data_IF_528062638341
#
_entry.id   IF_528062638341
#
_cell.length_a   1.000
_cell.length_b   1.000
_cell.length_c   1.000
_cell.angle_alpha   90.00
_cell.angle_beta   90.00
_cell.angle_gamma   90.00
#
_symmetry.space_group_name_H-M   'P 1'
#
loop_
_entity.id
_entity.type
_entity.pdbx_description
1 polymer ?
#
# COMPACT_ATOMS: atom_id res chain seq x y z
N UNK A 1 3.98 7.43 -19.28
CA UNK A 1 5.50 7.72 -19.27
C UNK A 1 6.27 6.45 -18.65
N UNK A 2 7.10 5.39 -19.18
CA UNK A 2 7.41 4.37 -18.55
C UNK A 2 9.00 4.74 -18.45
N UNK A 3 9.60 4.12 -17.42
CA UNK A 3 10.67 3.48 -16.89
C UNK A 3 11.49 4.85 -16.09
N UNK A 4 10.94 5.98 -15.42
CA UNK A 4 11.22 6.86 -14.82
C UNK A 4 12.41 6.35 -13.44
N UNK A 5 13.76 6.72 -13.34
CA UNK A 5 14.52 5.96 -12.00
C UNK A 5 13.74 7.26 -11.38
N UNK A 6 13.80 6.90 -9.96
CA UNK A 6 13.62 7.31 -9.00
C UNK A 6 14.66 7.40 -7.95
N UNK A 7 15.28 5.90 -7.75
CA UNK A 7 16.36 5.95 -6.49
C UNK A 7 17.28 5.04 -7.28
N UNK A 8 18.70 4.97 -6.69
CA UNK A 8 19.65 3.67 -6.99
C UNK A 8 20.18 3.58 -5.55
N UNK A 9 19.25 2.92 -4.60
CA UNK A 9 20.28 2.10 -3.39
C UNK A 9 21.30 0.99 -3.90
N UNK A 10 22.43 1.53 -3.63
CA UNK A 10 23.42 0.05 -3.73
C UNK A 10 23.81 0.57 -5.30
N UNK A 11 23.46 1.20 -6.07
CA UNK A 11 23.39 1.10 -7.94
C UNK A 11 22.46 0.29 -8.26
N UNK A 12 21.42 -0.34 -7.20
CA UNK A 12 19.85 -0.61 -8.41
C UNK A 12 19.72 0.65 -9.09
N UNK A 13 18.89 0.25 -9.80
CA UNK A 13 18.27 1.51 -10.22
C UNK A 13 16.44 0.90 -9.89
N UNK A 14 15.87 1.89 -9.55
CA UNK A 14 14.37 1.43 -9.15
C UNK A 14 13.44 2.32 -9.53
N UNK A 15 12.86 2.15 -10.74
CA UNK A 15 11.68 2.53 -11.22
C UNK A 15 10.24 3.04 -11.01
N UNK A 16 10.05 3.81 -11.75
CA UNK A 16 8.27 3.94 -11.69
C UNK A 16 7.50 4.56 -12.98
N UNK A 17 6.54 3.82 -13.07
CA UNK A 17 5.89 4.40 -14.20
C UNK A 17 4.52 5.45 -14.08
N UNK A 18 4.25 6.53 -14.80
CA UNK A 18 3.51 7.26 -14.40
C UNK A 18 2.65 7.10 -15.71
N UNK A 19 1.57 7.27 -15.23
CA UNK A 19 0.29 7.04 -16.15
C UNK A 19 -0.32 8.93 -16.03
N UNK A 20 -0.71 9.61 -16.76
CA UNK A 20 -0.88 10.73 -16.79
C UNK A 20 -2.15 11.01 -17.63
N UNK A 21 -3.28 11.99 -16.99
CA UNK A 21 -4.36 12.77 -17.66
C UNK A 21 -3.95 13.05 -18.93
N UNK A 22 -4.71 12.94 -19.54
CA UNK A 22 -4.42 14.33 -21.38
C UNK A 22 -4.28 15.46 -20.96
N UNK A 23 -3.64 16.13 -21.83
CA UNK A 23 -3.40 17.56 -22.20
C UNK A 23 -4.48 18.56 -21.65
N UNK A 24 -5.69 18.10 -21.42
CA UNK A 24 -6.50 18.67 -21.44
C UNK A 24 -7.09 19.63 -19.61
N UNK A 25 -6.00 19.17 -18.45
CA UNK A 25 -5.90 19.83 -17.46
C UNK A 25 -5.30 21.02 -17.21
N UNK A 26 -6.31 22.19 -16.06
CA UNK A 26 -5.91 23.30 -16.28
C UNK A 26 -4.55 23.61 -15.44
N UNK A 27 -4.20 22.82 -14.89
CA UNK A 27 -2.58 22.81 -13.86
C UNK A 27 -2.19 21.46 -12.95
N UNK A 28 -1.00 21.68 -12.05
CA UNK A 28 -0.99 20.33 -11.43
C UNK A 28 -1.80 19.43 -10.99
N UNK A 29 -1.58 18.22 -11.15
CA UNK A 29 -2.72 16.42 -10.79
C UNK A 29 -2.17 16.05 -9.74
N UNK A 30 -3.21 15.84 -8.80
CA UNK A 30 -3.26 14.80 -7.58
C UNK A 30 -2.57 13.46 -8.20
N UNK A 31 -1.69 12.52 -7.10
CA UNK A 31 -1.30 11.51 -7.34
C UNK A 31 -1.50 10.33 -6.69
N UNK A 32 -2.01 9.48 -7.23
CA UNK A 32 -2.12 7.98 -6.37
C UNK A 32 -0.51 7.52 -6.87
N UNK A 33 0.56 6.94 -5.83
CA UNK A 33 1.52 6.40 -5.90
C UNK A 33 0.92 4.69 -5.42
N UNK A 34 1.22 4.17 -6.78
CA UNK A 34 0.63 2.87 -6.45
C UNK A 34 1.70 1.80 -6.17
N UNK A 35 1.46 0.55 -5.08
CA UNK A 35 2.38 0.00 -4.50
C UNK A 35 2.01 -1.63 -4.71
N UNK A 36 2.68 -2.14 -5.27
CA UNK A 36 2.10 -3.74 -6.03
C UNK A 36 1.94 -4.25 -4.57
N UNK A 37 1.37 -5.87 -5.07
CA UNK A 37 1.76 -6.92 -3.89
C UNK A 37 2.93 -8.04 -4.16
N UNK A 38 2.49 -9.22 -3.98
CA UNK A 38 3.82 -10.25 -4.33
C UNK A 38 4.60 -10.45 -3.32
N UNK A 39 3.90 -10.39 -1.85
CA UNK A 39 4.13 -11.52 -0.79
C UNK A 39 5.78 -10.39 -0.61
N UNK A 40 6.45 -9.59 -0.89
CA UNK A 40 7.99 -8.93 -1.05
C UNK A 40 8.68 -9.76 -1.65
N UNK A 41 8.52 -10.31 -2.49
CA UNK A 41 9.28 -11.76 -3.34
C UNK A 41 9.11 -12.04 -4.72
N UNK A 42 8.28 -11.13 -5.00
CA UNK A 42 7.44 -11.27 -6.41
C UNK A 42 6.46 -10.12 -6.73
N UNK A 43 6.21 -9.58 -8.12
CA UNK A 43 5.52 -8.28 -8.72
C UNK A 43 6.79 -7.97 -8.88
N UNK A 44 5.90 -6.49 -9.91
CA UNK A 44 6.75 -5.30 -10.59
C UNK A 44 5.82 -4.53 -10.82
N UNK A 45 6.03 -3.28 -11.21
CA UNK A 45 5.19 -1.88 -11.57
C UNK A 45 3.84 -2.02 -12.53
N UNK A 46 4.16 -3.35 -13.51
CA UNK A 46 3.27 -3.48 -14.02
C UNK A 46 2.47 -4.84 -13.45
N UNK A 47 2.39 -5.48 -12.60
CA UNK A 47 2.16 -6.74 -12.25
C UNK A 47 1.63 -6.86 -10.82
N UNK A 48 0.72 -7.46 -10.32
CA UNK A 48 0.26 -7.90 -8.77
C UNK A 48 -0.48 -6.74 -8.89
N UNK A 49 -1.12 -5.56 -9.33
CA UNK A 49 -1.72 -4.39 -9.45
C UNK A 49 -2.91 -4.32 -10.18
N UNK A 50 -3.75 -3.35 -9.86
CA UNK A 50 -5.24 -3.12 -9.17
C UNK A 50 -5.84 -4.22 -10.06
N UNK A 51 -6.35 -5.37 -8.87
CA UNK A 51 -7.30 -6.81 -9.51
C UNK A 51 -8.45 -6.79 -9.89
N UNK A 52 -8.87 -5.01 -10.63
CA UNK A 52 -9.56 -4.79 -11.38
C UNK A 52 -9.43 -4.48 -12.83
N UNK A 53 -10.33 -4.44 -14.12
CA UNK A 53 -10.65 -3.90 -14.97
C UNK A 53 -9.90 -2.66 -15.38
N UNK A 54 -8.29 -2.44 -16.17
CA UNK A 54 -8.29 -1.14 -16.45
C UNK A 54 -8.35 0.03 -15.11
N UNK A 55 -8.15 -0.15 -14.01
CA UNK A 55 -8.27 0.66 -12.86
C UNK A 55 -7.09 1.61 -13.04
N UNK A 56 -5.72 1.70 -13.47
CA UNK A 56 -5.08 2.99 -13.82
C UNK A 56 -5.69 4.00 -14.90
N UNK A 57 -6.08 3.10 -15.98
CA UNK A 57 -6.84 3.84 -16.88
C UNK A 57 -8.35 4.58 -16.15
N UNK A 58 -8.53 4.33 -14.80
CA UNK A 58 -9.62 4.80 -14.63
C UNK A 58 -9.67 6.01 -13.43
N UNK A 59 -8.51 5.60 -13.28
CA UNK A 59 -8.23 6.80 -11.82
C UNK A 59 -7.38 8.13 -13.00
N UNK A 60 -6.80 7.81 -13.90
CA UNK A 60 -6.48 8.94 -14.62
C UNK A 60 -7.56 9.43 -15.20
N UNK A 61 -8.73 9.10 -16.16
CA UNK A 61 -10.22 9.17 -16.28
C UNK A 61 -10.97 10.18 -15.34
N UNK A 62 -10.32 9.99 -14.21
CA UNK A 62 -11.13 10.81 -13.06
C UNK A 62 -10.13 11.97 -12.99
N UNK A 63 -9.04 12.23 -13.71
CA UNK A 63 -8.47 13.00 -13.59
C UNK A 63 -6.53 13.16 -12.66
N UNK A 64 -6.48 12.00 -12.06
CA UNK A 64 -5.25 11.67 -11.64
C UNK A 64 -4.10 11.38 -11.79
N UNK A 65 -2.84 11.52 -11.15
CA UNK A 65 -1.64 10.82 -12.10
C UNK A 65 -1.56 9.61 -11.28
N UNK A 66 -1.04 8.18 -11.61
CA UNK A 66 -0.73 7.28 -11.42
C UNK A 66 0.96 6.91 -11.14
N UNK A 67 1.51 6.87 -10.22
CA UNK A 67 2.85 6.58 -10.39
C UNK A 67 3.05 4.91 -9.73
N UNK A 68 3.00 4.36 -10.42
CA UNK A 68 3.10 2.29 -10.16
C UNK A 68 4.75 2.46 -9.90
N UNK A 69 4.45 2.31 -8.89
CA UNK A 69 6.67 2.22 -8.26
C UNK A 69 7.01 0.95 -8.26
N UNK A 70 8.18 0.52 -8.45
CA UNK A 70 9.22 -0.73 -8.49
C UNK A 70 9.49 -0.66 -6.64
N UNK A 71 9.98 -1.72 -5.94
CA UNK A 71 10.76 -1.43 -4.53
C UNK A 71 11.72 -3.07 -4.54
N UNK A 72 12.82 -3.05 -4.00
CA UNK A 72 13.45 -3.94 -3.82
C UNK A 72 12.66 -5.35 -3.16
N UNK A 73 12.94 -6.29 -4.19
CA UNK A 73 12.38 -7.56 -3.47
C UNK A 73 13.35 -8.48 -2.27
N UNK A 74 12.21 -9.20 -1.53
CA UNK A 74 13.28 -9.67 -0.41
C UNK A 74 14.15 -10.73 -0.63
N UNK A 75 14.35 -11.24 -1.71
CA UNK A 75 15.76 -11.61 -1.88
C UNK A 75 16.97 -10.91 -2.80
N UNK A 76 16.65 -9.17 -3.20
CA UNK A 76 17.61 -8.18 -2.95
C UNK A 76 18.06 -7.99 -2.10
N UNK A 77 16.79 -7.65 -0.96
CA UNK A 77 17.06 -6.63 0.08
C UNK A 77 16.20 -7.53 1.24
N UNK A 78 16.89 -7.37 2.45
CA UNK A 78 15.85 -7.58 3.61
C UNK A 78 15.16 -6.01 4.02
N UNK A 79 13.77 -6.24 5.29
CA UNK A 79 13.61 -5.22 5.65
C UNK A 79 14.18 -4.38 6.51
N UNK A 80 14.73 -3.00 6.47
CA UNK A 80 13.60 -1.88 6.00
C UNK A 80 13.60 -1.35 4.26
N UNK A 81 14.77 -1.95 3.50
CA UNK A 81 14.73 -2.10 2.21
C UNK A 81 13.47 -1.34 1.41
N UNK A 82 12.37 -2.19 1.38
CA UNK A 82 11.19 -2.08 0.53
C UNK A 82 10.34 -0.78 0.88
N UNK A 83 10.04 -0.53 2.24
CA UNK A 83 9.68 0.65 2.92
C UNK A 83 10.78 1.89 2.36
N UNK A 84 11.51 1.55 2.50
CA UNK A 84 12.93 3.30 2.33
C UNK A 84 12.38 3.29 1.20
N UNK A 85 12.67 2.23 -0.36
CA UNK A 85 12.38 2.43 -1.33
C UNK A 85 10.89 3.32 -1.71
N UNK A 86 9.53 2.69 -0.82
CA UNK A 86 8.65 3.53 -1.48
C UNK A 86 8.70 4.91 -0.71
N UNK A 87 8.99 5.18 0.20
CA UNK A 87 9.41 6.48 1.06
C UNK A 87 10.38 7.53 -0.05
N UNK A 88 11.24 6.90 -0.89
CA UNK A 88 11.95 7.22 -1.91
C UNK A 88 11.96 8.03 -2.72
N UNK A 89 10.43 7.16 -3.01
CA UNK A 89 9.33 7.31 -4.86
C UNK A 89 8.71 8.67 -4.03
N UNK A 90 7.90 8.76 -2.91
CA UNK A 90 7.14 9.92 -2.03
C UNK A 90 8.63 10.85 -2.14
N UNK A 91 10.05 11.47 -1.95
CA UNK A 91 11.03 11.85 -2.11
C UNK A 91 10.94 12.49 -3.62
N UNK A 92 11.05 11.40 -4.33
CA UNK A 92 11.24 11.66 -6.08
C UNK A 92 10.36 12.84 -6.43
N UNK A 93 8.57 12.40 -5.84
CA UNK A 93 7.49 13.03 -6.51
C UNK A 93 7.50 14.41 -6.23
N UNK A 94 8.16 15.06 -4.77
CA UNK A 94 8.26 16.00 -4.22
C UNK A 94 9.10 16.69 -4.76
N UNK A 95 10.57 16.16 -5.35
CA UNK A 95 11.04 16.91 -5.29
C UNK A 95 11.04 17.33 -7.18
N UNK A 96 10.64 16.31 -8.04
CA UNK A 96 11.07 16.04 -9.14
C UNK A 96 9.61 15.69 -10.23
N UNK A 97 8.27 15.88 -9.21
CA UNK A 97 6.92 15.98 -9.37
C UNK A 97 6.49 16.90 -10.73
N UNK A 98 7.36 17.96 -9.88
CA UNK A 98 6.26 18.98 -10.76
C UNK A 98 6.81 19.42 -12.33
N UNK A 99 7.93 18.74 -12.56
CA UNK A 99 8.45 18.92 -13.92
C UNK A 99 7.49 17.86 -14.73
N UNK A 100 6.42 17.07 -14.14
CA UNK A 100 5.79 15.49 -15.27
C UNK A 100 4.12 16.32 -14.93
N UNK A 101 4.14 17.51 -14.23
CA UNK A 101 2.75 18.23 -13.84
C UNK A 101 2.14 17.47 -12.24
N UNK A 102 2.95 16.60 -11.63
CA UNK A 102 2.20 16.67 -10.75
C UNK A 102 2.21 17.27 -9.40
N UNK A 103 1.27 17.46 -7.97
CA UNK A 103 1.39 17.85 -7.54
C UNK A 103 1.73 17.14 -5.88
N UNK A 104 2.54 17.46 -5.61
CA UNK A 104 3.52 17.11 -4.59
C UNK A 104 2.64 17.05 -3.09
N UNK A 105 2.11 17.92 -3.15
CA UNK A 105 1.07 18.41 -1.96
C UNK A 105 -0.41 17.32 -1.93
N UNK A 106 -0.63 16.52 -2.75
CA UNK A 106 -2.05 15.96 -3.00
C UNK A 106 -1.97 14.45 -3.12
N UNK A 107 -0.85 13.73 -2.34
CA UNK A 107 -0.93 12.12 -2.82
C UNK A 107 -1.66 11.46 -1.73
N UNK A 108 -2.17 10.48 -2.39
CA UNK A 108 -2.67 9.34 -2.02
C UNK A 108 -1.70 7.85 -1.63
N UNK A 109 -1.36 7.46 -1.09
CA UNK A 109 -0.79 5.76 -1.01
C UNK A 109 -1.77 4.69 -1.62
N UNK A 110 -1.58 4.05 -2.71
CA UNK A 110 -2.36 2.51 -2.66
C UNK A 110 -1.71 1.85 -2.67
N UNK A 111 -1.79 0.65 -2.16
CA UNK A 111 -1.45 -0.52 -1.97
C UNK A 111 -2.22 -1.71 -1.92
N UNK A 112 -1.81 -3.00 -2.38
CA UNK A 112 -2.51 -4.18 -2.03
C UNK A 112 -1.90 -4.98 -1.65
N UNK A 113 -1.55 -6.37 -0.46
CA UNK A 113 -1.03 -7.29 0.23
C UNK A 113 -0.11 -6.77 0.76
N UNK A 114 1.38 -7.36 0.40
CA UNK A 114 2.48 -6.87 0.61
C UNK A 114 2.65 -5.02 0.40
N UNK A 115 2.21 -4.62 -1.01
CA UNK A 115 2.32 -2.97 -1.45
C UNK A 115 1.34 -2.58 0.12
N UNK A 116 0.12 -3.16 0.45
CA UNK A 116 -0.40 -1.91 1.18
C UNK A 116 -0.18 -1.91 2.44
N UNK A 117 0.94 -2.73 2.66
CA UNK A 117 1.58 -2.69 4.46
C UNK A 117 2.86 -1.88 4.27
N UNK A 118 3.30 -1.81 2.98
CA UNK A 118 4.53 -0.87 2.71
C UNK A 118 3.64 0.43 2.78
N UNK A 119 2.72 0.62 1.81
CA UNK A 119 2.47 2.20 1.65
C UNK A 119 1.52 2.32 3.54
N UNK A 120 1.43 1.74 4.04
CA UNK A 120 0.70 1.92 5.69
C UNK A 120 1.83 2.46 5.90
N UNK A 121 3.05 1.62 6.04
CA UNK A 121 4.27 1.92 6.83
C UNK A 121 5.25 3.21 6.19
N UNK A 122 4.82 3.59 5.29
CA UNK A 122 4.79 4.53 4.10
C UNK A 122 4.84 5.77 4.69
N UNK A 123 3.02 5.63 4.75
CA UNK A 123 2.49 7.01 5.32
C UNK A 123 2.91 7.84 6.33
N UNK A 124 3.63 6.60 7.46
CA UNK A 124 3.91 6.97 9.04
C UNK A 124 5.47 7.44 9.32
N UNK A 125 6.05 7.04 7.62
CA UNK A 125 7.87 7.26 7.24
C UNK A 125 8.17 8.83 6.43
N UNK A 126 7.49 9.09 6.16
CA UNK A 126 6.97 10.66 4.98
C UNK A 126 7.26 11.60 5.36
N UNK A 127 8.40 11.91 4.70
CA UNK A 127 8.89 13.59 5.35
C UNK A 127 7.73 14.44 4.15
N UNK A 128 7.16 13.87 3.46
CA UNK A 128 5.81 14.60 1.90
C UNK A 128 4.80 14.53 3.19
N UNK A 129 3.67 14.99 2.35
CA UNK A 129 2.44 14.98 2.81
C UNK A 129 1.95 13.83 2.00
N UNK A 130 0.84 12.84 3.11
CA UNK A 130 0.58 11.70 2.29
C UNK A 130 -1.28 12.16 2.87
N UNK A 131 -2.10 12.04 2.22
CA UNK A 131 -3.28 12.50 2.04
C UNK A 131 -4.54 11.26 2.83
N UNK A 132 -3.89 10.23 2.08
CA UNK A 132 -4.66 9.13 2.62
C UNK A 132 -4.43 8.12 2.79
N UNK A 133 -4.79 6.98 2.56
CA UNK A 133 -3.65 5.48 2.50
C UNK A 133 -5.12 4.57 1.77
N UNK A 134 -4.79 3.87 0.71
CA UNK A 134 -5.63 2.70 0.40
C UNK A 134 -5.17 1.77 0.67
N UNK A 135 -5.52 0.61 1.61
CA UNK A 135 -4.80 -0.42 1.78
C UNK A 135 -6.05 -1.53 1.41
N UNK A 136 -5.53 -2.40 0.52
CA UNK A 136 -6.23 -3.62 0.50
C UNK A 136 -5.55 -4.71 0.76
N UNK A 137 -6.35 -5.35 1.37
CA UNK A 137 -5.75 -6.75 1.90
C UNK A 137 -4.69 -6.75 3.17
N UNK A 138 -3.55 -5.41 3.27
CA UNK A 138 -2.53 -6.11 3.71
C UNK A 138 -2.01 -6.26 5.31
N UNK A 139 -1.37 -7.60 5.37
CA UNK A 139 -0.65 -7.95 6.62
C UNK A 139 0.12 -6.53 7.39
N UNK A 140 -0.42 -6.66 8.70
CA UNK A 140 -0.45 -5.07 9.51
C UNK A 140 0.01 -5.68 10.42
N UNK A 141 0.33 -6.82 10.68
CA UNK A 141 0.81 -7.39 12.33
C UNK A 141 1.57 -8.79 12.12
N UNK A 142 3.13 -8.71 11.54
CA UNK A 142 3.72 -10.23 11.17
C UNK A 142 3.32 -11.10 12.58
N UNK A 143 3.89 -11.00 13.63
CA UNK A 143 3.63 -11.40 15.02
C UNK A 143 1.76 -12.34 14.90
N UNK A 144 1.04 -11.76 14.79
CA UNK A 144 0.02 -12.35 14.87
C UNK A 144 -0.36 -13.58 13.81
N UNK A 145 0.26 -12.61 12.29
CA UNK A 145 0.18 -13.22 11.09
C UNK A 145 0.81 -14.56 11.27
N UNK A 146 1.97 -14.65 11.89
CA UNK A 146 2.55 -15.61 11.80
C UNK A 146 1.90 -16.69 12.76
N UNK A 147 1.46 -16.20 14.36
CA UNK A 147 0.88 -17.40 14.46
C UNK A 147 -0.37 -17.69 14.23
N UNK A 148 -1.29 -16.93 13.51
CA UNK A 148 -2.59 -17.36 13.11
C UNK A 148 -2.30 -17.80 11.85
N UNK A 149 -1.45 -18.20 11.34
CA UNK A 149 -1.31 -19.24 9.81
C UNK A 149 -0.25 -20.18 10.16
N UNK A 150 0.59 -20.30 11.37
CA UNK A 150 1.21 -21.71 12.04
C UNK A 150 2.84 -21.25 11.05
N UNK A 151 2.81 -19.97 11.34
CA UNK A 151 4.20 -19.93 10.23
C UNK A 151 5.72 -19.17 10.82
N UNK A 152 5.23 -19.19 12.07
CA UNK A 152 6.14 -18.49 13.65
C UNK A 152 7.66 -18.80 12.72
N UNK A 153 7.82 -19.53 12.77
CA UNK A 153 9.08 -20.86 12.69
C UNK A 153 9.54 -21.14 10.92
N UNK A 154 8.67 -20.94 10.24
CA UNK A 154 8.83 -21.22 8.68
C UNK A 154 9.83 -19.76 8.18
N UNK A 155 11.29 -20.21 7.73
CA UNK A 155 12.04 -18.92 7.25
C UNK A 155 11.48 -18.80 5.81
N UNK A 156 10.95 -19.59 4.86
CA UNK A 156 10.24 -19.79 3.97
C UNK A 156 9.24 -19.16 3.42
N UNK A 157 8.35 -18.45 4.24
CA UNK A 157 7.10 -17.66 4.20
C UNK A 157 7.27 -16.26 3.87
N UNK A 158 6.40 -15.28 3.45
CA UNK A 158 6.63 -14.25 2.70
C UNK A 158 7.51 -12.90 3.58
N UNK A 159 7.23 -13.23 5.61
CA UNK A 159 7.40 -12.52 5.97
C UNK A 159 8.73 -13.15 7.00
N UNK A 160 9.01 -14.19 6.77
CA UNK A 160 10.48 -14.95 7.01
C UNK A 160 11.67 -14.13 6.20
N UNK A 161 10.94 -14.33 4.35
CA UNK A 161 11.81 -13.92 3.38
C UNK A 161 11.92 -12.68 3.72
N UNK A 162 11.31 -11.45 4.05
CA UNK A 162 11.21 -10.26 4.04
C UNK A 162 12.19 -9.87 5.22
N UNK A 163 12.03 -10.27 6.50
CA UNK A 163 13.19 -10.58 7.66
C UNK A 163 14.03 -10.69 7.58
N UNK A 164 14.82 -11.57 6.88
CA UNK A 164 15.89 -12.38 6.35
C UNK A 164 15.97 -13.31 7.78
N UNK A 165 15.16 -14.18 8.16
CA UNK A 165 14.80 -15.05 9.41
C UNK A 165 13.77 -14.95 9.85
N UNK A 166 13.36 -16.75 10.40
CA UNK A 166 11.62 -16.62 10.89
C UNK A 166 11.42 -15.60 11.68
N UNK A 167 10.14 -15.08 11.62
CA UNK A 167 9.25 -14.37 12.84
C UNK A 167 9.83 -14.61 14.48
N UNK A 168 9.44 -15.76 14.53
CA UNK A 168 10.67 -15.89 16.14
C UNK A 168 11.91 -15.50 16.43
N UNK A 169 12.84 -15.54 15.23
CA UNK A 169 13.87 -15.21 15.51
C UNK A 169 14.22 -13.73 14.98
N UNK A 170 13.49 -12.80 14.69
CA UNK A 170 13.52 -11.11 14.35
C UNK A 170 12.13 -10.92 14.98
N UNK A 171 11.76 -10.50 16.10
CA UNK A 171 10.71 -10.19 16.54
C UNK A 171 10.95 -8.79 16.91
N UNK A 172 11.74 -7.94 16.70
CA UNK A 172 12.01 -7.18 16.59
C UNK A 172 11.59 -6.23 15.49
N UNK A 173 12.24 -7.07 14.03
CA UNK A 173 12.32 -6.37 12.77
C UNK A 173 10.70 -7.12 12.78
N UNK A 174 10.00 -7.85 13.43
CA UNK A 174 8.85 -8.27 12.77
C UNK A 174 7.72 -6.72 13.21
N UNK A 175 8.17 -6.56 14.19
CA UNK A 175 7.38 -5.49 15.13
C UNK A 175 7.51 -3.95 13.78
N UNK A 176 8.97 -3.97 13.61
CA UNK A 176 9.04 -2.61 12.77
C UNK A 176 8.41 -2.60 11.58
N UNK A 177 8.15 -4.21 10.38
CA UNK A 177 7.19 -3.92 9.33
C UNK A 177 5.83 -4.52 9.68
N UNK A 178 5.48 -4.15 10.82
CA UNK A 178 3.96 -4.51 11.54
C UNK A 178 3.06 -2.78 11.42
N UNK A 179 2.55 -2.62 10.47
CA UNK A 179 2.02 -0.44 10.00
C UNK A 179 1.22 -0.66 11.93
N UNK A 180 0.57 -1.73 12.21
CA UNK A 180 -0.66 -2.01 13.24
C UNK A 180 -0.12 -1.41 14.48
N UNK A 181 1.75 -1.67 14.56
CA UNK A 181 2.36 -1.78 15.98
C UNK A 181 3.29 -0.35 15.90
N UNK A 182 3.06 0.41 14.48
CA UNK A 182 3.85 1.71 14.58
C UNK A 182 2.62 3.17 14.32
N UNK A 183 1.77 2.94 14.52
CA UNK A 183 0.90 3.88 14.67
C UNK A 183 0.55 4.86 16.05
N UNK A 184 0.85 4.27 17.33
CA UNK A 184 1.61 5.18 18.05
C UNK A 184 2.33 5.41 18.34
N UNK A 185 3.60 4.93 17.70
CA UNK A 185 4.91 5.80 17.39
C UNK A 185 5.11 6.89 16.61
N UNK A 186 4.46 6.83 15.39
CA UNK A 186 4.45 7.63 14.65
C UNK A 186 3.74 8.86 15.10
N UNK A 187 2.72 8.79 15.90
CA UNK A 187 1.76 10.09 16.60
C UNK A 187 2.92 10.42 17.50
N UNK A 188 3.59 9.83 18.70
CA UNK A 188 4.66 10.33 19.47
C UNK A 188 5.81 10.91 19.28
N UNK A 189 5.69 10.58 18.15
CA UNK A 189 6.86 11.48 16.72
C UNK A 189 6.19 12.38 16.62
N UNK A 190 4.74 12.89 16.44
CA UNK A 190 4.29 14.30 15.99
C UNK A 190 4.35 14.25 14.22
N UNK A 191 4.06 12.76 13.68
CA UNK A 191 3.95 12.49 12.35
C UNK A 191 2.39 12.79 12.57
N UNK A 192 1.81 13.41 11.53
CA UNK A 192 0.82 13.29 11.06
C UNK A 192 0.12 11.84 10.41
N UNK A 193 -1.43 11.46 11.06
CA UNK A 193 -1.74 10.28 10.61
C UNK A 193 -2.82 10.55 9.26
N UNK A 194 -2.99 10.21 8.11
CA UNK A 194 -3.40 10.59 7.26
C UNK A 194 -4.64 9.53 7.51
N UNK A 195 -5.71 9.60 6.52
CA UNK A 195 -6.81 8.81 6.91
C UNK A 195 -6.80 7.92 6.27
N UNK A 196 -7.29 6.66 6.28
CA UNK A 196 -7.41 5.20 6.06
C UNK A 196 -8.61 5.13 5.71
N UNK A 197 -9.03 4.29 4.13
CA UNK A 197 -9.49 3.52 3.98
C UNK A 197 -8.64 1.74 3.54
N UNK A 198 -9.25 0.81 4.98
CA UNK A 198 -8.94 -0.59 4.35
C UNK A 198 -10.22 -1.45 4.06
N UNK A 199 -9.68 -1.74 3.05
CA UNK A 199 -10.69 -2.86 2.37
C UNK A 199 -10.28 -4.49 2.75
N UNK A 200 -10.78 -5.42 3.15
CA UNK A 200 -10.41 -6.74 3.16
C UNK A 200 -11.63 -7.54 3.12
N UNK A 201 -11.30 -8.72 2.29
CA UNK A 201 -11.98 -9.93 2.80
C UNK A 201 -12.63 -11.04 3.70
N UNK A 202 -13.49 -11.14 4.14
CA UNK A 202 -13.23 -11.83 5.13
C UNK A 202 -13.39 -13.52 5.04
N UNK A 203 -13.13 -13.92 4.17
CA UNK A 203 -12.71 -15.47 4.04
C UNK A 203 -11.61 -15.39 2.98
N UNK A 204 -10.70 -14.58 3.67
CA UNK A 204 -9.24 -14.28 3.14
C UNK A 204 -8.51 -15.22 3.87
N UNK A 205 -7.59 -16.38 3.35
CA UNK A 205 -6.60 -17.43 3.51
C UNK A 205 -5.20 -16.94 3.77
N UNK A 206 -5.01 -16.17 3.31
CA UNK A 206 -3.80 -15.68 2.99
C UNK A 206 -3.23 -15.04 3.97
N UNK A 207 -3.83 -13.88 3.91
CA UNK A 207 -3.48 -12.80 5.24
C UNK A 207 -5.36 -12.54 5.65
N UNK A 208 -5.09 -12.84 7.19
CA UNK A 208 -6.85 -12.78 7.82
C UNK A 208 -6.96 -11.50 8.01
N UNK A 209 -8.51 -11.33 8.12
CA UNK A 209 -9.19 -9.90 7.76
C UNK A 209 -9.11 -9.45 9.39
N UNK A 210 -8.56 -10.38 10.63
CA UNK A 210 -7.91 -9.96 11.61
C UNK A 210 -6.37 -8.61 11.38
N UNK A 211 -6.12 -8.66 10.57
CA UNK A 211 -4.64 -7.40 9.89
C UNK A 211 -5.69 -6.64 9.57
N UNK A 212 -6.62 -6.11 8.84
CA UNK A 212 -7.13 -4.96 8.77
C UNK A 212 -8.13 -4.11 10.16
N UNK A 213 -8.53 -5.01 11.33
CA UNK A 213 -9.28 -4.90 12.45
C UNK A 213 -8.45 -4.66 13.28
N UNK A 214 -7.06 -4.83 13.74
CA UNK A 214 -6.01 -4.48 13.79
C UNK A 214 -5.25 -3.15 13.88
N UNK A 215 -5.33 -2.89 12.57
CA UNK A 215 -4.88 -1.39 12.00
C UNK A 215 -5.79 -0.64 12.34
N UNK A 216 -6.99 -0.67 11.94
CA UNK A 216 -8.05 -0.15 11.72
C UNK A 216 -8.54 0.64 13.67
N UNK A 217 -8.32 0.05 14.37
CA UNK A 217 -8.19 -0.13 15.70
C UNK A 217 -7.03 0.52 16.35
N UNK A 218 -6.18 0.39 16.23
CA UNK A 218 -4.80 1.11 15.71
C UNK A 218 -4.94 2.55 15.38
N UNK A 219 -5.25 2.98 14.33
CA UNK A 219 -5.50 4.26 14.07
C UNK A 219 -6.67 4.86 14.93
N UNK A 220 -8.24 4.55 14.89
CA UNK A 220 -9.07 4.62 15.69
C UNK A 220 -8.66 5.56 17.31
N UNK A 221 -7.63 4.09 18.11
CA UNK A 221 -7.16 5.07 19.35
C UNK A 221 -6.13 5.83 19.23
N UNK A 222 -5.70 5.93 18.30
CA UNK A 222 -4.28 6.88 17.90
C UNK A 222 -5.38 8.73 17.50
N UNK A 223 -6.60 8.23 17.28
CA UNK A 223 -7.25 9.64 16.81
C UNK A 223 -7.15 9.59 15.23
N UNK A 224 -6.87 8.94 14.20
CA UNK A 224 -6.87 8.81 13.30
C UNK A 224 -8.09 9.07 12.54
N UNK A 225 -8.59 9.22 11.15
CA UNK A 225 -9.72 9.06 10.67
C UNK A 225 -9.50 7.32 9.59
N UNK A 226 -10.78 6.27 9.85
CA UNK A 226 -10.43 5.10 9.17
C UNK A 226 -11.54 4.91 8.87
N UNK A 227 -11.79 4.46 7.26
CA UNK A 227 -12.68 3.58 6.78
C UNK A 227 -12.22 2.25 6.98
N UNK A 228 -13.14 1.59 7.26
CA UNK A 228 -12.84 -0.17 7.81
C UNK A 228 -14.12 -1.01 6.52
N UNK A 229 -13.83 -1.72 5.67
CA UNK A 229 -14.44 -2.25 4.56
C UNK A 229 -14.24 -3.75 4.42
N UNK A 230 -15.12 -4.55 5.06
CA UNK A 230 -15.28 -5.76 5.44
C UNK A 230 -15.75 -6.63 4.33
N UNK A 231 -15.70 -7.02 3.07
CA UNK A 231 -15.91 -7.51 2.03
C UNK A 231 -16.04 -9.07 2.38
N UNK A 232 -17.62 -9.15 2.47
CA UNK A 232 -18.25 -10.28 3.23
C UNK A 232 -18.08 -11.34 2.19
N UNK A 233 -17.37 -12.96 2.49
CA UNK A 233 -16.70 -13.97 1.71
C UNK A 233 -16.06 -13.32 0.79
N UNK A 234 -15.43 -12.41 0.42
CA UNK A 234 -14.18 -11.90 -0.50
C UNK A 234 -13.10 -13.00 0.39
N UNK A 235 -12.53 -13.45 -0.62
CA UNK A 235 -10.68 -14.08 -0.35
C UNK A 235 -9.78 -12.84 -0.70
N UNK A 236 -8.67 -13.88 -0.63
CA UNK A 236 -7.40 -12.73 -1.24
C UNK A 236 -7.51 -12.29 -2.77
N UNK A 237 -7.06 -10.52 -3.01
CA UNK A 237 -7.42 -10.56 -4.09
C UNK A 237 -8.80 -10.24 -4.68
N UNK A 238 -9.80 -10.74 -3.56
CA UNK A 238 -11.01 -9.96 -4.33
C UNK A 238 -11.71 -11.43 -4.73
N UNK A 239 -11.07 -12.50 -4.73
CA UNK A 239 -11.71 -13.82 -4.89
C UNK A 239 -12.71 -14.38 -4.31
N UNK A 240 -13.69 -14.74 -4.99
CA UNK A 240 -14.89 -14.68 -4.95
C UNK A 240 -14.97 -16.72 -4.26
N UNK A 241 -15.66 -16.82 -2.94
CA UNK A 241 -15.62 -17.81 -2.25
C UNK A 241 -16.58 -19.21 -3.26
N UNK A 242 -15.89 -20.56 -3.09
CA UNK A 242 -17.11 -21.20 -4.68
C UNK A 242 -18.39 -21.20 -3.77
N UNK A 243 -19.39 -21.08 -4.94
CA UNK A 243 -20.47 -21.15 -4.54
C UNK A 243 -21.09 -20.07 -3.93
N UNK A 244 -20.29 -18.97 -3.97
CA UNK A 244 -20.75 -17.47 -3.48
C UNK A 244 -21.70 -16.71 -4.66
N UNK A 245 -22.91 -16.60 -3.95
CA UNK A 245 -24.15 -16.09 -5.54
C UNK A 245 -24.72 -14.42 -4.57
N UNK A 246 -24.57 -13.30 -5.13
CA UNK A 246 -23.46 -13.17 -6.18
C UNK A 246 -22.05 -13.27 -5.86
N UNK A 247 -21.63 -12.67 -7.30
CA UNK A 247 -19.98 -13.44 -6.75
C UNK A 247 -19.59 -11.39 -6.24
N UNK A 248 -18.29 -11.73 -5.92
CA UNK A 248 -17.66 -10.25 -5.08
C UNK A 248 -17.68 -9.26 -6.41
N UNK A 249 -17.94 -8.39 -5.62
CA UNK A 249 -18.26 -6.59 -6.71
C UNK A 249 -16.92 -6.05 -6.74
N UNK A 250 -16.47 -6.44 -7.36
CA UNK A 250 -14.37 -6.02 -7.28
C UNK A 250 -14.80 -4.64 -7.85
N UNK A 251 -15.99 -4.30 -8.98
CA UNK A 251 -16.35 -3.12 -9.22
C UNK A 251 -16.34 -1.71 -8.56
N UNK A 252 -17.18 -2.59 -7.34
CA UNK A 252 -17.93 -1.26 -6.51
C UNK A 252 -17.20 -1.37 -5.09
N UNK A 253 -15.85 -2.58 -5.19
CA UNK A 253 -14.55 -1.86 -4.17
C UNK A 253 -13.77 -0.97 -4.54
N UNK A 254 -13.44 -1.19 -6.05
CA UNK A 254 -12.27 -0.10 -6.50
C UNK A 254 -13.18 1.62 -6.38
N UNK A 255 -14.33 1.26 -6.91
CA UNK A 255 -15.03 2.91 -6.79
C UNK A 255 -15.36 3.48 -5.69
N UNK A 256 -15.61 2.54 -4.34
CA UNK A 256 -14.99 3.12 -2.85
C UNK A 256 -14.16 3.76 -3.09
N UNK A 257 -13.14 3.25 -2.98
CA UNK A 257 -11.87 3.18 -3.00
C UNK A 257 -11.19 4.66 -4.16
N UNK A 258 -11.26 4.47 -5.19
CA UNK A 258 -11.33 5.65 -5.81
C UNK A 258 -11.98 6.70 -5.54
N UNK A 259 -13.34 6.76 -5.00
CA UNK A 259 -14.07 8.25 -3.78
C UNK A 259 -13.19 8.58 -3.47
N UNK A 260 -12.69 7.52 -2.15
CA UNK A 260 -12.06 7.78 -0.84
C UNK A 260 -11.04 9.11 -1.41
N UNK A 261 -9.85 8.23 -2.36
CA UNK A 261 -8.59 8.88 -2.83
C UNK A 261 -9.20 10.18 -3.38
N UNK A 262 -10.87 10.55 -4.34
CA UNK A 262 -11.05 11.82 -4.68
C UNK A 262 -11.49 12.47 -3.92
N UNK A 263 -11.96 12.37 -3.11
CA UNK A 263 -12.32 13.12 -1.69
C UNK A 263 -10.79 13.76 -1.02
N UNK A 264 -10.01 13.22 -1.02
CA UNK A 264 -8.74 13.78 -0.11
C UNK A 264 -8.12 14.69 -1.01
N UNK A 265 -8.27 14.33 -2.28
CA UNK A 265 -7.27 15.12 -3.21
C UNK A 265 -8.00 16.32 -3.69
N UNK A 266 -9.16 16.45 -3.54
CA UNK A 266 -9.82 17.50 -4.63
C UNK A 266 -10.50 18.51 -3.37
N UNK A 267 -11.01 17.78 -2.38
CA UNK A 267 -11.61 18.19 -1.59
C UNK A 267 -10.91 19.13 -0.37
N UNK A 268 -11.02 20.59 -0.29
CA UNK A 268 -10.38 21.64 0.09
C UNK A 268 -10.64 21.84 1.15
#
# INVERSE_FOLDING_TARGET
MPELVFAEPGGRPLRLDLHLPGSSLAGPVPVIVFVHGGGWNSGTRHEFGPEVDRAFERMVDAGLAVASVEYRLSDEAIFPAQVDDVVAALRWIAASGSEFGLDAARVVLWGESAGAALAALAAFRADAPVLGVVDWYGPTDLAALGADLDRLDDPDCAEGRLLGGTIASRPEAAVEASAALQVAGAVAAGRPLPAFLIAHGTADASVPASQATALADALRQAGGEVELDLVEGAGHRWETEPGRTPPVDRDGIFERALRFALERLYVR
#
